data_IF_655094328868
#
_entry.id   IF_655094328868
#
_cell.length_a   1.000
_cell.length_b   1.000
_cell.length_c   1.000
_cell.angle_alpha   90.00
_cell.angle_beta   90.00
_cell.angle_gamma   90.00
#
_symmetry.space_group_name_H-M   'P 1'
#
loop_
_entity.id
_entity.type
_entity.pdbx_description
1 polymer ?
#
# COMPACT_ATOMS: atom_id res chain seq x y z
N UNK A 1 19.02 16.71 0.29
CA UNK A 1 18.75 17.97 0.15
C UNK A 1 20.34 18.62 -0.53
N UNK A 2 21.43 17.75 -0.58
CA UNK A 2 22.76 17.83 -1.07
C UNK A 2 22.83 18.26 -2.73
N UNK A 3 22.07 17.91 -3.45
CA UNK A 3 22.55 17.79 -4.70
C UNK A 3 22.08 18.97 -5.49
N UNK A 4 21.17 20.03 -5.31
CA UNK A 4 21.38 21.46 -5.50
C UNK A 4 21.91 22.30 -5.32
N UNK A 5 23.32 22.28 -4.19
CA UNK A 5 23.90 23.44 -4.11
C UNK A 5 25.17 23.26 -5.19
N UNK A 6 25.44 22.30 -5.58
CA UNK A 6 26.66 22.13 -6.87
C UNK A 6 25.80 22.51 -8.24
N UNK A 7 24.46 23.00 -8.89
CA UNK A 7 24.48 22.74 -10.01
C UNK A 7 24.16 24.48 -10.01
N UNK A 8 24.47 25.25 -9.06
CA UNK A 8 24.81 26.68 -9.41
C UNK A 8 26.22 27.29 -9.17
N UNK A 9 26.79 26.38 -8.74
CA UNK A 9 28.42 27.01 -8.80
C UNK A 9 28.77 26.80 -10.27
N UNK A 10 28.32 26.11 -10.82
CA UNK A 10 28.62 25.77 -13.16
C UNK A 10 28.42 27.14 -13.73
N UNK A 11 27.26 27.57 -12.78
CA UNK A 11 26.93 28.64 -13.96
C UNK A 11 27.69 30.33 -13.91
N UNK A 12 28.53 30.29 -12.46
CA UNK A 12 29.88 31.46 -12.60
C UNK A 12 31.09 31.76 -13.25
N UNK A 13 31.40 30.57 -14.10
CA UNK A 13 32.68 30.50 -14.64
C UNK A 13 32.37 31.82 -16.18
N UNK A 14 33.58 32.69 -15.94
CA UNK A 14 33.10 33.74 -17.07
C UNK A 14 34.21 33.05 -18.54
N UNK A 15 32.79 33.16 -19.62
CA UNK A 15 33.65 33.04 -20.77
C UNK A 15 34.71 33.47 -21.36
N UNK A 16 36.06 32.49 -21.49
CA UNK A 16 37.50 32.86 -21.83
C UNK A 16 37.98 32.48 -21.48
N UNK A 17 38.18 31.19 -20.82
CA UNK A 17 39.11 30.02 -20.73
C UNK A 17 39.30 28.87 -21.52
N UNK A 18 40.19 28.62 -22.37
CA UNK A 18 40.53 27.73 -23.54
C UNK A 18 40.42 26.52 -22.64
N UNK A 19 40.33 25.26 -23.25
CA UNK A 19 40.22 23.91 -23.13
C UNK A 19 41.50 23.56 -22.77
N UNK A 20 42.56 23.59 -22.16
CA UNK A 20 44.11 23.76 -22.22
C UNK A 20 44.28 23.70 -21.04
N UNK A 21 43.44 24.14 -19.79
CA UNK A 21 43.95 24.60 -18.38
C UNK A 21 43.93 23.09 -17.54
N UNK A 22 45.41 23.05 -16.97
CA UNK A 22 44.96 21.97 -15.66
C UNK A 22 44.17 22.09 -14.87
N UNK A 23 43.42 23.02 -14.63
CA UNK A 23 42.31 23.07 -13.87
C UNK A 23 41.35 21.68 -14.25
N UNK A 24 41.08 21.73 -15.82
CA UNK A 24 40.07 20.91 -16.20
C UNK A 24 40.26 19.78 -15.98
N UNK A 25 41.51 19.25 -16.43
CA UNK A 25 42.34 17.55 -15.91
C UNK A 25 41.98 17.24 -14.50
N UNK A 26 42.13 18.50 -13.12
CA UNK A 26 41.98 18.30 -11.95
C UNK A 26 40.72 18.33 -11.38
N UNK A 27 40.02 18.52 -12.44
CA UNK A 27 38.51 18.36 -11.62
C UNK A 27 37.64 16.90 -12.15
N UNK A 28 38.39 16.64 -13.64
CA UNK A 28 38.19 15.15 -13.97
C UNK A 28 38.67 14.18 -13.42
N UNK A 29 39.71 14.23 -13.11
CA UNK A 29 40.51 13.41 -11.93
C UNK A 29 39.51 13.80 -10.44
N UNK A 30 39.15 14.96 -9.73
CA UNK A 30 38.83 14.79 -8.32
C UNK A 30 36.76 13.67 -8.48
N UNK A 31 36.60 14.46 -9.64
CA UNK A 31 35.39 13.93 -10.15
C UNK A 31 35.36 12.45 -10.03
N UNK A 32 36.22 11.59 -10.77
CA UNK A 32 36.63 10.52 -10.89
C UNK A 32 36.88 9.20 -9.11
N UNK A 33 37.43 10.37 -8.45
CA UNK A 33 37.72 9.73 -7.38
C UNK A 33 36.80 10.42 -6.05
N UNK A 34 35.35 11.00 -5.98
CA UNK A 34 34.26 11.07 -5.65
C UNK A 34 33.36 10.31 -6.30
N UNK A 35 33.50 9.80 -7.00
CA UNK A 35 32.37 7.78 -7.65
C UNK A 35 33.17 6.94 -7.21
N UNK A 36 34.73 6.51 -6.93
CA UNK A 36 34.77 5.69 -6.81
C UNK A 36 34.82 5.72 -5.04
N UNK A 37 34.57 7.34 -4.23
CA UNK A 37 34.17 6.47 -2.81
C UNK A 37 32.80 6.45 -1.96
N UNK A 38 32.00 6.49 -3.46
CA UNK A 38 30.40 5.91 -2.96
C UNK A 38 30.26 4.17 -3.20
N UNK A 39 31.34 3.95 -1.95
CA UNK A 39 30.90 2.15 -1.79
C UNK A 39 29.33 2.22 -1.55
N UNK A 40 28.40 1.67 -2.26
CA UNK A 40 27.27 0.83 -1.73
C UNK A 40 27.96 -0.19 -0.90
N UNK A 41 27.49 -0.15 0.12
CA UNK A 41 27.61 -1.67 1.57
C UNK A 41 27.11 -2.71 0.80
N UNK A 42 27.84 -4.17 0.89
CA UNK A 42 27.95 -5.11 0.73
C UNK A 42 26.55 -5.88 1.71
N UNK A 43 25.35 -5.87 0.81
CA UNK A 43 24.58 -6.61 1.45
C UNK A 43 24.19 -7.84 0.46
N UNK A 44 25.12 -9.21 0.65
CA UNK A 44 25.01 -10.09 0.13
C UNK A 44 23.66 -10.50 0.14
N UNK A 45 22.60 -10.78 -0.61
CA UNK A 45 21.36 -11.98 -0.49
C UNK A 45 21.70 -13.16 -0.95
N UNK A 46 21.13 -14.58 -0.48
CA UNK A 46 21.31 -15.56 -1.17
C UNK A 46 21.34 -16.26 -2.24
N UNK A 47 22.02 -16.89 -3.29
CA UNK A 47 21.82 -17.45 -4.25
C UNK A 47 20.70 -17.82 -4.52
N UNK A 48 19.72 -17.24 -5.46
CA UNK A 48 18.90 -18.16 -6.02
C UNK A 48 18.56 -17.19 -7.43
N UNK A 49 19.19 -17.72 -8.60
CA UNK A 49 19.00 -17.62 -10.30
C UNK A 49 17.88 -16.31 -10.65
N UNK A 50 18.62 -15.10 -9.75
CA UNK A 50 17.82 -13.80 -10.48
C UNK A 50 19.24 -13.53 -11.22
N UNK A 51 18.62 -13.04 -12.85
CA UNK A 51 19.13 -12.58 -13.78
C UNK A 51 19.65 -11.48 -13.50
N UNK A 52 20.80 -10.88 -13.03
CA UNK A 52 21.00 -9.30 -13.08
C UNK A 52 21.29 -9.02 -14.42
N UNK A 53 19.98 -8.26 -14.08
CA UNK A 53 19.70 -7.30 -15.12
C UNK A 53 20.53 -6.25 -15.14
N UNK A 54 21.43 -5.95 -15.99
CA UNK A 54 22.56 -4.68 -15.67
C UNK A 54 21.55 -3.52 -16.04
N UNK A 55 21.20 -2.89 -15.14
CA UNK A 55 20.57 -1.62 -15.46
C UNK A 55 21.44 -0.73 -16.20
N UNK A 56 20.80 -1.09 -17.81
CA UNK A 56 21.00 -0.02 -18.58
C UNK A 56 21.38 1.30 -18.21
N UNK A 57 22.28 1.96 -18.12
CA UNK A 57 22.68 3.26 -17.32
C UNK A 57 22.29 4.55 -18.79
N UNK A 58 21.36 5.19 -18.98
CA UNK A 58 21.86 6.08 -20.63
C UNK A 58 22.57 7.15 -20.07
N UNK A 59 23.37 7.57 -21.88
CA UNK A 59 24.32 8.50 -21.07
C UNK A 59 23.79 10.27 -21.01
N UNK A 60 24.76 10.01 -19.56
CA UNK A 60 24.10 11.75 -19.01
C UNK A 60 24.47 12.80 -19.76
N UNK A 61 24.23 14.32 -19.70
CA UNK A 61 24.56 15.59 -20.05
C UNK A 61 25.75 15.52 -19.71
N UNK A 62 26.25 15.63 -18.93
CA UNK A 62 28.03 15.69 -19.30
C UNK A 62 28.66 14.90 -20.03
N UNK A 63 28.07 13.67 -19.81
CA UNK A 63 28.97 12.57 -20.70
C UNK A 63 28.44 13.22 -22.11
N UNK A 64 27.55 13.55 -22.58
CA UNK A 64 27.41 13.79 -24.43
C UNK A 64 28.51 15.49 -24.47
N UNK A 65 28.78 16.15 -23.10
CA UNK A 65 29.19 17.24 -23.15
C UNK A 65 30.87 16.67 -23.56
N UNK A 66 31.31 15.71 -22.52
CA UNK A 66 32.59 14.97 -22.73
C UNK A 66 33.17 14.53 -23.99
N UNK A 67 31.79 13.53 -24.16
CA UNK A 67 32.18 13.01 -26.16
C UNK A 67 32.52 14.07 -26.83
N UNK A 68 31.76 15.32 -27.17
CA UNK A 68 31.52 16.34 -27.91
C UNK A 68 33.09 16.79 -27.71
N UNK A 69 33.86 17.25 -26.80
CA UNK A 69 35.20 17.99 -26.37
C UNK A 69 35.94 16.64 -27.12
N UNK A 70 35.69 15.25 -26.67
CA UNK A 70 37.30 14.28 -26.72
C UNK A 70 36.98 14.30 -28.47
N UNK A 71 35.61 14.01 -29.04
CA UNK A 71 35.93 14.27 -30.34
C UNK A 71 36.75 15.39 -31.16
N UNK A 72 36.09 16.39 -30.87
CA UNK A 72 37.34 17.85 -31.46
C UNK A 72 38.36 17.56 -31.39
N UNK A 73 39.14 17.03 -30.24
CA UNK A 73 40.35 16.40 -29.78
C UNK A 73 40.90 15.83 -30.47
N UNK A 74 39.59 14.94 -31.77
CA UNK A 74 40.55 13.53 -32.66
C UNK A 74 40.38 12.00 -31.84
N UNK A 75 40.04 12.23 -30.40
CA UNK A 75 40.60 11.38 -29.68
C UNK A 75 39.72 9.50 -30.61
N UNK A 76 40.12 8.66 -30.14
CA UNK A 76 39.82 7.41 -31.02
C UNK A 76 38.21 7.12 -30.19
N UNK A 77 37.45 6.78 -30.79
CA UNK A 77 35.69 6.04 -30.23
C UNK A 77 35.88 5.24 -28.65
N UNK A 78 36.83 4.55 -29.03
CA UNK A 78 38.01 3.19 -27.76
C UNK A 78 38.07 4.16 -26.22
N UNK A 79 38.84 5.14 -26.82
CA UNK A 79 39.56 5.77 -25.89
C UNK A 79 38.58 7.04 -25.21
N UNK A 80 37.43 7.52 -25.65
CA UNK A 80 36.04 7.96 -25.60
C UNK A 80 35.43 6.93 -24.37
N UNK A 81 35.20 5.68 -25.05
CA UNK A 81 34.39 5.19 -24.42
C UNK A 81 35.04 4.51 -23.12
N UNK A 82 36.16 4.93 -22.80
CA UNK A 82 37.00 4.41 -21.72
C UNK A 82 37.01 5.73 -20.55
N UNK A 83 37.10 6.77 -21.69
CA UNK A 83 37.11 8.29 -20.18
C UNK A 83 35.76 8.52 -19.46
N UNK A 84 34.58 8.15 -20.13
CA UNK A 84 33.57 8.06 -19.57
C UNK A 84 32.98 6.80 -19.39
N UNK A 85 33.82 5.77 -19.00
CA UNK A 85 33.32 4.72 -18.51
C UNK A 85 32.00 3.91 -18.71
N UNK A 86 32.20 4.19 -20.30
CA UNK A 86 30.89 3.15 -21.31
C UNK A 86 31.47 1.94 -22.05
N UNK A 87 30.53 1.22 -22.38
CA UNK A 87 30.99 0.23 -23.30
C UNK A 87 30.81 1.41 -24.78
N UNK A 88 31.84 0.60 -25.60
CA UNK A 88 32.41 0.99 -26.65
C UNK A 88 30.98 1.23 -27.83
N UNK A 89 30.24 0.36 -27.60
CA UNK A 89 29.25 -0.01 -28.37
C UNK A 89 28.15 1.20 -28.08
N UNK A 90 28.16 1.23 -26.99
CA UNK A 90 27.39 3.00 -26.30
C UNK A 90 27.21 3.90 -27.09
N UNK A 91 28.56 4.31 -26.96
CA UNK A 91 29.51 5.47 -28.07
C UNK A 91 29.21 5.35 -29.25
N UNK A 92 28.83 3.98 -29.86
CA UNK A 92 28.93 3.90 -31.62
C UNK A 92 27.29 4.35 -31.92
N UNK A 93 26.54 3.97 -31.18
CA UNK A 93 24.97 4.10 -31.02
C UNK A 93 24.60 5.69 -30.80
N UNK A 94 25.22 6.45 -29.77
CA UNK A 94 24.94 7.82 -29.66
C UNK A 94 25.58 8.48 -30.50
N UNK A 95 26.74 8.24 -31.15
CA UNK A 95 26.93 9.07 -32.55
C UNK A 95 26.17 8.79 -33.82
N UNK A 96 25.83 7.29 -33.91
CA UNK A 96 25.14 7.11 -34.98
C UNK A 96 23.56 7.70 -34.39
N UNK A 97 23.06 8.13 -33.56
CA UNK A 97 21.70 8.30 -33.69
C UNK A 97 21.93 10.00 -33.60
N UNK A 98 22.60 11.12 -33.39
CA UNK A 98 22.97 12.14 -33.31
C UNK A 98 24.10 13.07 -33.98
N UNK A 99 25.08 12.22 -34.95
CA UNK A 99 25.68 12.85 -35.94
C UNK A 99 24.98 13.04 -37.24
N UNK A 100 24.96 14.61 -37.62
CA UNK A 100 24.29 15.06 -38.98
C UNK A 100 24.40 14.57 -40.14
N UNK A 101 24.26 15.18 -41.24
CA UNK A 101 24.71 14.79 -42.31
C UNK A 101 26.18 14.50 -42.49
N UNK A 102 26.76 15.39 -41.96
CA UNK A 102 28.35 16.03 -42.00
C UNK A 102 28.75 14.84 -41.16
N UNK A 103 28.79 13.89 -40.41
CA UNK A 103 29.33 13.10 -39.44
C UNK A 103 29.68 14.01 -38.47
N UNK A 104 29.03 15.53 -38.02
CA UNK A 104 29.52 16.05 -37.01
C UNK A 104 28.27 16.20 -35.96
N UNK A 105 29.00 15.86 -34.72
CA UNK A 105 28.44 15.40 -33.27
C UNK A 105 28.08 16.87 -32.44
N UNK A 106 27.53 17.10 -32.34
CA UNK A 106 26.23 18.47 -31.18
C UNK A 106 25.69 17.34 -30.13
N UNK A 107 26.48 18.06 -29.10
CA UNK A 107 26.08 17.30 -27.74
C UNK A 107 24.54 18.06 -27.54
N UNK A 108 24.33 19.32 -27.81
CA UNK A 108 23.23 20.19 -27.48
C UNK A 108 21.94 19.86 -28.45
N UNK A 109 22.11 19.11 -29.37
CA UNK A 109 21.15 18.92 -30.57
C UNK A 109 20.87 17.17 -29.76
N UNK A 110 21.91 16.77 -29.49
CA UNK A 110 22.03 15.23 -29.02
C UNK A 110 21.22 15.19 -27.65
N UNK A 111 21.45 16.35 -26.98
CA UNK A 111 20.52 16.65 -25.49
C UNK A 111 19.17 16.85 -25.69
N UNK A 112 18.87 17.77 -26.73
CA UNK A 112 17.58 17.82 -27.18
C UNK A 112 16.88 16.71 -27.60
N UNK A 113 17.51 16.21 -28.39
CA UNK A 113 16.91 14.81 -29.33
C UNK A 113 16.77 13.54 -27.93
N UNK A 114 17.51 13.73 -26.90
CA UNK A 114 16.94 12.76 -25.62
C UNK A 114 16.17 13.22 -24.92
N UNK A 115 15.94 14.56 -24.64
CA UNK A 115 15.10 15.04 -24.02
C UNK A 115 13.92 15.32 -24.76
N UNK A 116 13.54 15.09 -26.08
CA UNK A 116 12.13 15.13 -26.81
C UNK A 116 11.87 13.55 -26.62
N UNK A 117 13.13 12.44 -26.84
CA UNK A 117 12.32 10.89 -26.71
C UNK A 117 11.92 10.61 -25.41
N UNK A 118 12.47 11.46 -23.98
CA UNK A 118 11.98 11.51 -22.91
C UNK A 118 10.46 12.03 -22.80
N UNK A 119 10.02 12.98 -23.18
CA UNK A 119 8.94 13.47 -23.34
C UNK A 119 8.12 13.19 -24.02
N UNK A 120 7.87 11.61 -24.92
CA UNK A 120 7.19 11.24 -26.18
C UNK A 120 6.14 10.96 -25.53
N UNK A 121 5.12 11.90 -25.57
CA UNK A 121 3.79 11.34 -25.41
C UNK A 121 3.22 10.14 -25.03
N UNK A 122 2.91 9.42 -24.09
CA UNK A 122 2.52 8.06 -23.67
C UNK A 122 1.04 7.91 -24.21
N UNK A 123 0.90 7.92 -25.36
CA UNK A 123 0.04 7.91 -26.17
C UNK A 123 -0.77 6.49 -25.92
N UNK A 124 -0.85 5.51 -26.02
CA UNK A 124 -1.95 4.82 -25.37
C UNK A 124 -1.92 4.15 -23.83
N UNK A 125 -1.13 5.20 -23.13
CA UNK A 125 -1.16 5.24 -21.93
C UNK A 125 -2.47 5.69 -21.01
N UNK A 126 -3.26 6.67 -21.73
CA UNK A 126 -3.95 7.61 -20.79
C UNK A 126 -5.08 6.75 -20.91
N UNK A 127 -5.59 6.96 -19.36
CA UNK A 127 -6.34 6.35 -18.68
C UNK A 127 -8.02 7.39 -19.49
N UNK A 128 -8.99 6.18 -20.18
CA UNK A 128 -9.90 6.80 -21.03
C UNK A 128 -10.98 7.90 -19.82
N UNK A 129 -11.43 9.02 -19.79
CA UNK A 129 -12.50 9.91 -19.28
C UNK A 129 -13.43 8.83 -18.26
N UNK A 130 -13.94 7.99 -18.97
CA UNK A 130 -15.30 7.04 -18.41
C UNK A 130 -15.02 6.42 -17.52
N UNK A 131 -13.54 5.93 -17.69
CA UNK A 131 -12.82 5.03 -16.20
C UNK A 131 -12.25 5.74 -15.30
N UNK A 132 -12.06 6.60 -15.62
CA UNK A 132 -11.60 8.09 -14.75
C UNK A 132 -12.76 8.21 -13.68
N UNK A 133 -13.80 8.83 -14.06
CA UNK A 133 -14.85 9.16 -14.01
C UNK A 133 -15.42 8.10 -12.84
N UNK A 134 -15.45 6.71 -13.50
CA UNK A 134 -16.54 5.69 -12.69
C UNK A 134 -15.14 5.50 -11.86
N UNK A 135 -14.02 5.41 -11.84
CA UNK A 135 -13.11 5.24 -10.30
C UNK A 135 -13.34 6.21 -9.53
N UNK A 136 -14.02 7.21 -10.15
CA UNK A 136 -13.83 8.17 -9.00
C UNK A 136 -15.32 8.31 -8.27
N UNK A 137 -16.44 8.05 -9.51
CA UNK A 137 -17.73 7.77 -8.63
C UNK A 137 -18.31 6.50 -7.47
N UNK A 138 -17.24 5.15 -7.64
CA UNK A 138 -16.85 4.29 -6.77
C UNK A 138 -16.41 4.87 -5.39
N UNK A 139 -15.39 5.50 -5.77
CA UNK A 139 -14.45 5.99 -4.33
C UNK A 139 -15.06 6.83 -3.75
N UNK A 140 -16.25 7.92 -4.07
CA UNK A 140 -17.08 8.74 -3.60
C UNK A 140 -18.05 8.20 -2.81
N UNK A 141 -19.18 7.20 -3.40
CA UNK A 141 -20.55 6.60 -3.14
C UNK A 141 -19.79 5.31 -2.91
N UNK A 142 -19.18 4.43 -3.09
CA UNK A 142 -19.05 3.22 -2.24
C UNK A 142 -17.73 3.11 -1.37
N UNK A 143 -16.51 4.45 -1.26
CA UNK A 143 -15.76 4.17 -0.55
C UNK A 143 -14.94 3.34 -0.53
N UNK A 144 -14.77 2.81 -1.55
CA UNK A 144 -13.98 1.61 -2.08
C UNK A 144 -12.83 2.08 -2.31
N UNK A 145 -11.31 1.33 -1.81
CA UNK A 145 -9.92 1.72 -1.65
C UNK A 145 -9.78 1.40 -3.53
N UNK A 146 -8.38 2.44 -3.61
CA UNK A 146 -7.85 2.41 -4.88
C UNK A 146 -7.02 1.07 -5.64
N UNK A 147 -7.33 -0.12 -4.80
CA UNK A 147 -6.64 -1.80 -4.81
C UNK A 147 -8.10 -2.25 -5.48
N UNK A 148 -9.14 -2.06 -4.51
CA UNK A 148 -10.92 -2.62 -4.73
C UNK A 148 -11.00 -2.41 -5.99
N UNK A 149 -11.58 -0.72 -6.57
CA UNK A 149 -11.49 0.22 -7.45
C UNK A 149 -10.90 -0.71 -8.77
N UNK A 150 -9.36 -0.32 -8.56
CA UNK A 150 -8.95 -1.20 -9.70
C UNK A 150 -8.90 -2.53 -10.09
N UNK A 151 -8.98 -3.75 -8.98
CA UNK A 151 -9.77 -4.60 -9.49
C UNK A 151 -10.96 -5.42 -9.63
N UNK A 152 -12.06 -4.65 -9.22
CA UNK A 152 -13.87 -4.21 -9.77
C UNK A 152 -13.12 -4.39 -11.46
N UNK A 153 -13.00 -3.01 -12.07
CA UNK A 153 -12.96 -2.31 -13.13
C UNK A 153 -11.97 -3.15 -14.05
N UNK A 154 -11.15 -4.17 -13.67
CA UNK A 154 -10.69 -5.28 -14.37
C UNK A 154 -11.21 -6.01 -14.50
N UNK A 155 -12.76 -6.36 -13.61
CA UNK A 155 -13.47 -7.52 -13.89
C UNK A 155 -14.29 -6.99 -14.99
N UNK A 156 -14.26 -6.23 -15.59
CA UNK A 156 -15.31 -5.28 -16.08
C UNK A 156 -14.76 -4.85 -17.72
N UNK A 157 -13.44 -5.59 -18.28
CA UNK A 157 -12.75 -4.84 -18.93
C UNK A 157 -11.94 -3.61 -19.06
N UNK A 158 -12.04 -2.85 -18.26
CA UNK A 158 -11.74 -1.49 -17.58
C UNK A 158 -10.68 -1.65 -17.33
N UNK A 159 -9.37 -0.91 -17.74
CA UNK A 159 -8.05 -0.95 -16.81
C UNK A 159 -7.48 0.70 -16.29
N UNK A 160 -7.50 0.26 -15.02
CA UNK A 160 -7.19 1.35 -14.11
C UNK A 160 -5.88 1.10 -13.13
N UNK A 161 -4.35 1.43 -13.20
CA UNK A 161 -3.76 1.03 -11.75
C UNK A 161 -3.91 1.46 -10.36
N UNK A 162 -3.98 0.36 -9.81
CA UNK A 162 -3.67 1.41 -8.39
C UNK A 162 -3.22 3.09 -7.64
N UNK A 163 -1.93 2.84 -8.32
CA UNK A 163 -1.38 4.06 -8.47
C UNK A 163 -1.90 5.06 -9.23
N UNK A 164 -1.70 4.73 -10.12
CA UNK A 164 -3.38 6.25 -10.59
C UNK A 164 -3.68 6.41 -10.41
N UNK A 165 -4.56 5.62 -9.67
CA UNK A 165 -5.96 6.88 -9.17
C UNK A 165 -5.43 7.06 -7.64
N UNK A 166 -4.22 6.36 -7.04
CA UNK A 166 -3.92 7.29 -5.55
C UNK A 166 -3.04 8.85 -6.36
N UNK A 167 -2.55 8.75 -7.58
CA UNK A 167 -2.03 10.01 -8.04
C UNK A 167 -3.03 11.06 -8.27
N UNK A 168 -4.40 10.50 -8.75
CA UNK A 168 -5.43 11.50 -9.10
C UNK A 168 -6.56 11.85 -7.50
N UNK A 169 -5.59 10.89 -6.85
CA UNK A 169 -6.18 11.75 -5.10
C UNK A 169 -5.12 12.44 -4.62
N UNK A 170 -4.15 12.42 -4.78
CA UNK A 170 -2.53 13.32 -4.13
C UNK A 170 -2.69 14.25 -4.97
N UNK A 171 -3.10 14.61 -6.18
CA UNK A 171 -3.12 15.95 -6.76
C UNK A 171 -4.21 16.61 -6.38
N UNK A 172 -5.91 15.87 -5.97
CA UNK A 172 -6.79 16.68 -5.49
C UNK A 172 -6.98 17.33 -4.61
N UNK A 173 -6.02 16.17 -3.20
CA UNK A 173 -5.34 16.69 -2.14
C UNK A 173 -4.49 17.85 -2.21
N UNK A 174 -4.06 17.69 -3.21
CA UNK A 174 -2.83 19.16 -3.44
C UNK A 174 -3.43 20.12 -3.80
N UNK A 175 -4.48 20.14 -4.70
CA UNK A 175 -5.60 21.12 -4.93
C UNK A 175 -6.11 21.64 -4.27
N UNK A 176 -6.70 21.71 -3.23
CA UNK A 176 -7.45 21.51 -1.95
C UNK A 176 -8.73 20.91 -1.75
N UNK A 177 -8.44 19.87 -2.74
CA UNK A 177 -9.92 19.03 -2.81
C UNK A 177 -9.85 17.90 -1.71
N UNK A 178 -11.06 17.23 -1.64
CA UNK A 178 -11.74 16.34 -0.64
C UNK A 178 -11.61 14.68 -0.57
N UNK A 179 -11.28 14.34 -2.07
CA UNK A 179 -11.30 12.69 -2.48
C UNK A 179 -10.60 11.86 -1.39
N UNK A 180 -9.34 12.85 -0.67
CA UNK A 180 -8.67 11.74 -0.40
C UNK A 180 -9.14 11.36 1.79
N UNK A 181 -10.47 11.89 1.92
CA UNK A 181 -11.26 11.74 2.68
C UNK A 181 -12.25 10.55 2.28
N UNK A 182 -12.17 9.85 1.74
CA UNK A 182 -12.87 8.61 1.29
C UNK A 182 -11.83 7.46 1.91
N UNK A 183 -10.52 7.76 1.78
CA UNK A 183 -9.47 6.58 1.81
C UNK A 183 -9.49 6.80 3.50
N UNK A 184 -9.28 4.99 3.57
CA UNK A 184 -9.38 4.73 4.90
C UNK A 184 -8.52 4.93 6.02
N UNK A 185 -7.34 5.56 5.41
CA UNK A 185 -6.30 6.08 6.71
C UNK A 185 -6.25 7.70 6.16
N UNK A 186 -7.03 8.23 5.07
CA UNK A 186 -7.20 9.65 5.17
C UNK A 186 -5.28 9.95 4.19
N UNK A 187 -4.73 9.15 3.82
CA UNK A 187 -3.05 9.18 3.97
C UNK A 187 -2.76 9.83 4.59
N UNK A 188 -2.67 9.19 5.87
CA UNK A 188 -2.13 9.35 7.65
C UNK A 188 -1.64 8.56 7.94
N UNK A 189 0.30 8.40 8.33
CA UNK A 189 0.75 6.83 8.48
C UNK A 189 0.77 7.41 10.63
N UNK A 190 0.13 6.51 11.19
CA UNK A 190 0.50 6.45 12.61
C UNK A 190 0.90 5.52 13.55
N UNK A 191 1.27 5.88 14.73
CA UNK A 191 2.87 5.12 15.24
C UNK A 191 1.27 4.43 16.15
N UNK A 192 1.78 3.32 16.81
CA UNK A 192 0.63 2.36 17.79
C UNK A 192 1.38 3.08 19.42
N UNK A 193 0.44 2.98 20.45
CA UNK A 193 1.20 3.06 22.01
C UNK A 193 1.30 1.57 22.07
N UNK A 194 1.59 1.56 23.56
CA UNK A 194 1.68 0.13 23.90
C UNK A 194 1.75 0.02 25.59
N UNK A 195 0.76 -0.73 25.40
CA UNK A 195 0.51 -0.96 27.27
C UNK A 195 -0.80 -1.11 27.89
N UNK A 196 -0.73 -1.82 29.03
CA UNK A 196 -2.08 -2.34 29.74
C UNK A 196 -2.24 -3.42 30.73
N UNK A 197 -2.91 -3.62 31.69
CA UNK A 197 -2.82 -4.51 32.58
C UNK A 197 -3.56 -5.51 32.52
N UNK A 198 -3.16 -6.91 33.08
CA UNK A 198 -3.57 -8.34 32.72
C UNK A 198 -4.55 -8.61 33.53
N UNK A 199 -5.98 -8.93 33.19
CA UNK A 199 -7.06 -9.52 33.47
C UNK A 199 -6.97 -11.06 33.68
N UNK A 200 -7.55 -11.85 34.63
CA UNK A 200 -7.97 -13.01 34.54
C UNK A 200 -9.48 -13.23 34.42
N UNK A 201 -9.90 -14.00 33.09
CA UNK A 201 -11.05 -14.55 33.12
C UNK A 201 -11.19 -16.11 33.15
N UNK A 202 -12.30 -16.43 34.41
CA UNK A 202 -12.47 -18.07 34.78
C UNK A 202 -12.36 -18.65 33.53
N UNK A 203 -12.21 -20.16 33.48
CA UNK A 203 -12.37 -21.09 32.55
C UNK A 203 -11.79 -20.75 31.05
N UNK A 204 -11.30 -19.98 30.57
CA UNK A 204 -10.31 -19.31 29.43
C UNK A 204 -9.86 -20.70 28.97
N UNK A 205 -9.78 -21.01 27.60
CA UNK A 205 -9.39 -21.97 27.03
C UNK A 205 -8.30 -20.96 26.40
N UNK A 206 -7.06 -21.41 25.95
CA UNK A 206 -6.01 -20.31 25.53
C UNK A 206 -5.99 -20.92 23.68
N UNK A 207 -6.09 -19.38 22.87
CA UNK A 207 -5.12 -19.59 21.95
C UNK A 207 -4.50 -21.03 21.15
N UNK A 208 -3.73 -21.31 22.03
CA UNK A 208 -2.61 -22.25 21.57
C UNK A 208 -3.20 -23.88 21.76
N UNK A 209 -4.49 -23.68 21.92
CA UNK A 209 -4.81 -24.71 21.92
C UNK A 209 -5.90 -25.27 20.85
N UNK A 210 -5.86 -24.02 20.16
CA UNK A 210 -6.85 -23.59 19.14
C UNK A 210 -6.06 -25.00 17.70
N UNK A 211 -6.82 -25.05 17.17
CA UNK A 211 -6.18 -26.17 15.84
C UNK A 211 -5.21 -25.10 14.68
N UNK A 212 -4.77 -25.42 14.07
CA UNK A 212 -3.79 -24.74 13.32
C UNK A 212 -5.06 -24.71 11.93
N UNK A 213 -5.45 -25.20 11.28
CA UNK A 213 -6.51 -25.20 10.97
C UNK A 213 -7.62 -23.97 10.59
N UNK A 214 -7.64 -23.18 11.76
CA UNK A 214 -7.85 -22.15 12.14
C UNK A 214 -7.52 -20.74 11.61
N UNK A 215 -6.26 -20.94 10.46
CA UNK A 215 -6.09 -19.79 10.04
C UNK A 215 -6.38 -19.14 8.61
N UNK A 216 -8.27 -19.10 8.55
CA UNK A 216 -8.76 -18.42 7.56
C UNK A 216 -8.86 -19.68 6.25
N UNK A 217 -8.24 -20.66 6.65
CA UNK A 217 -8.86 -21.68 5.06
C UNK A 217 -9.88 -22.21 5.18
N UNK A 218 -10.38 -22.58 6.65
CA UNK A 218 -11.42 -23.23 6.47
C UNK A 218 -12.59 -22.26 6.98
N UNK A 219 -14.24 -22.46 6.45
CA UNK A 219 -15.39 -21.57 6.85
C UNK A 219 -15.87 -21.96 8.28
N UNK A 220 -16.47 -20.97 8.97
CA UNK A 220 -17.24 -21.25 9.96
C UNK A 220 -16.23 -20.52 11.42
N UNK A 221 -15.41 -19.91 11.09
CA UNK A 221 -14.13 -19.55 11.80
C UNK A 221 -13.91 -18.38 12.34
N UNK A 222 -14.64 -17.50 13.55
CA UNK A 222 -14.98 -16.39 13.70
C UNK A 222 -14.12 -15.76 14.77
N UNK A 223 -13.68 -14.52 14.65
CA UNK A 223 -12.81 -13.42 15.53
C UNK A 223 -14.27 -12.67 16.03
N UNK A 224 -13.54 -12.39 17.40
CA UNK A 224 -14.69 -11.46 17.91
C UNK A 224 -14.04 -10.18 18.73
N UNK A 225 -15.21 -9.28 18.45
CA UNK A 225 -13.95 -7.89 19.45
C UNK A 225 -15.55 -6.94 20.00
N UNK A 226 -15.13 -5.96 20.33
CA UNK A 226 -15.86 -4.64 20.84
C UNK A 226 -14.96 -3.46 20.05
N UNK A 227 -15.68 -2.69 19.75
CA UNK A 227 -15.47 -1.54 19.57
C UNK A 227 -15.69 -0.22 20.79
N UNK A 228 -15.67 0.54 21.45
CA UNK A 228 -15.96 1.69 22.16
C UNK A 228 -16.16 3.01 21.90
N UNK A 229 -17.34 4.02 21.88
CA UNK A 229 -17.79 5.26 21.84
C UNK A 229 -16.27 6.27 22.27
N UNK A 230 -16.98 7.46 22.55
CA UNK A 230 -15.97 8.62 23.07
C UNK A 230 -16.67 8.57 24.61
N UNK A 231 -14.90 8.78 25.32
CA UNK A 231 -15.27 8.58 26.81
C UNK A 231 -16.01 6.82 27.39
N UNK A 232 -15.99 5.89 26.69
CA UNK A 232 -16.29 4.32 26.87
C UNK A 232 -17.83 4.65 26.97
N UNK A 233 -18.42 5.60 26.65
CA UNK A 233 -19.82 5.07 26.76
C UNK A 233 -20.59 4.80 24.94
N UNK A 234 -21.21 3.54 25.71
CA UNK A 234 -21.49 2.45 24.68
C UNK A 234 -20.78 1.42 23.85
N UNK A 235 -21.15 0.32 23.29
CA UNK A 235 -20.41 -0.68 22.71
C UNK A 235 -21.15 -1.15 21.34
N UNK A 236 -20.19 -1.46 20.41
CA UNK A 236 -20.85 -2.70 19.40
C UNK A 236 -19.76 -3.49 19.20
N UNK A 237 -20.62 -4.72 19.00
CA UNK A 237 -20.24 -6.54 19.35
C UNK A 237 -19.35 -5.88 18.15
N UNK A 238 -18.42 -6.54 17.41
CA UNK A 238 -17.88 -7.12 15.94
C UNK A 238 -17.48 -8.56 15.93
N UNK A 239 -18.27 -9.38 14.72
CA UNK A 239 -17.57 -10.43 14.36
C UNK A 239 -17.25 -10.53 13.17
N UNK A 240 -16.08 -11.50 12.95
CA UNK A 240 -16.24 -11.52 11.57
C UNK A 240 -15.33 -12.94 11.16
N UNK A 241 -15.85 -13.32 10.30
CA UNK A 241 -15.86 -14.76 9.85
C UNK A 241 -14.61 -15.06 9.08
N UNK A 242 -13.41 -15.74 9.21
CA UNK A 242 -12.14 -14.99 8.95
C UNK A 242 -12.28 -16.00 7.61
N UNK A 243 -12.47 -17.10 7.13
CA UNK A 243 -12.27 -17.07 5.63
C UNK A 243 -12.92 -16.07 4.13
N UNK A 244 -14.10 -15.53 5.00
CA UNK A 244 -14.77 -14.95 3.65
C UNK A 244 -14.72 -13.43 4.16
N UNK A 245 -14.28 -12.81 5.48
CA UNK A 245 -14.13 -11.38 6.54
C UNK A 245 -15.35 -11.37 5.85
N UNK A 246 -16.61 -12.00 6.39
CA UNK A 246 -18.11 -11.42 6.44
C UNK A 246 -17.79 -10.80 7.77
N UNK A 247 -18.56 -9.62 7.75
CA UNK A 247 -18.87 -8.66 9.23
C UNK A 247 -20.26 -8.35 9.80
N UNK A 248 -20.26 -8.98 11.30
CA UNK A 248 -21.31 -8.94 11.88
C UNK A 248 -20.91 -7.26 12.69
N UNK A 249 -22.32 -6.51 12.96
CA UNK A 249 -22.38 -5.96 13.94
C UNK A 249 -23.78 -5.45 14.45
N UNK A 250 -23.09 -5.66 15.84
CA UNK A 250 -24.25 -4.83 16.81
C UNK A 250 -24.61 -3.92 17.96
N UNK A 251 -25.16 -2.98 18.28
CA UNK A 251 -25.06 -2.04 19.03
C UNK A 251 -25.58 -2.76 20.80
N UNK A 252 -24.81 -2.62 21.50
CA UNK A 252 -24.92 -2.81 22.82
C UNK A 252 -25.52 -2.15 23.60
N UNK A 253 -26.96 -2.44 24.09
CA UNK A 253 -27.80 -2.03 24.80
C UNK A 253 -27.47 -1.06 26.44
N UNK A 254 -26.52 -2.62 27.00
CA UNK A 254 -26.55 -2.08 27.84
C UNK A 254 -24.55 -1.94 28.17
N UNK A 255 -24.00 -1.25 26.98
CA UNK A 255 -22.20 -1.05 27.24
C UNK A 255 -21.48 -2.31 27.28
N UNK A 256 -20.79 -2.87 27.87
CA UNK A 256 -19.88 -3.49 28.01
C UNK A 256 -19.94 -4.98 29.51
N UNK A 257 -21.30 -5.00 29.31
CA UNK A 257 -22.02 -5.98 30.48
C UNK A 257 -21.98 -7.88 29.41
N UNK A 258 -21.17 -8.13 30.18
CA UNK A 258 -20.25 -10.02 29.56
C UNK A 258 -21.82 -10.82 29.29
N UNK A 259 -22.98 -10.77 29.87
CA UNK A 259 -24.36 -11.79 30.04
C UNK A 259 -24.96 -11.10 28.78
N UNK A 260 -25.21 -9.65 28.66
CA UNK A 260 -26.25 -9.25 27.43
C UNK A 260 -25.05 -9.15 26.02
N UNK A 261 -23.56 -8.92 26.38
CA UNK A 261 -23.07 -9.06 24.98
C UNK A 261 -23.05 -10.98 24.26
N UNK A 262 -23.38 -11.81 25.21
CA UNK A 262 -22.99 -13.20 25.12
C UNK A 262 -24.47 -13.62 24.48
N UNK A 263 -25.82 -12.96 25.33
CA UNK A 263 -27.06 -12.80 23.85
C UNK A 263 -26.91 -12.19 23.10
N UNK A 264 -26.16 -11.39 23.11
CA UNK A 264 -26.41 -10.67 21.46
C UNK A 264 -25.44 -11.14 20.35
N UNK A 265 -24.54 -11.64 21.11
CA UNK A 265 -23.92 -12.56 20.15
C UNK A 265 -24.44 -14.00 19.48
N UNK A 266 -25.22 -14.69 20.30
CA UNK A 266 -25.72 -15.49 20.63
C UNK A 266 -27.07 -15.71 19.79
N UNK A 267 -27.68 -14.60 19.47
CA UNK A 267 -28.73 -13.70 18.56
C UNK A 267 -28.13 -13.68 16.89
N UNK A 268 -26.82 -13.39 16.90
CA UNK A 268 -26.23 -13.14 15.75
C UNK A 268 -25.96 -14.11 15.10
N UNK A 269 -25.51 -15.32 15.77
CA UNK A 269 -24.45 -16.56 15.39
C UNK A 269 -25.68 -17.98 15.46
N UNK A 270 -26.76 -17.74 16.10
CA UNK A 270 -27.52 -18.89 16.30
C UNK A 270 -28.35 -19.39 14.48
N UNK A 271 -28.45 -18.36 13.67
CA UNK A 271 -29.14 -18.80 12.35
C UNK A 271 -27.57 -19.52 11.41
N UNK A 272 -26.61 -19.61 11.79
CA UNK A 272 -25.89 -19.90 11.30
C UNK A 272 -24.81 -21.26 12.47
N UNK A 273 -25.41 -21.68 13.07
CA UNK A 273 -24.93 -22.32 14.08
C UNK A 273 -24.67 -24.17 13.83
N UNK A 274 -25.07 -24.55 12.85
CA UNK A 274 -24.47 -25.86 12.12
C UNK A 274 -23.65 -25.27 11.03
N UNK A 275 -22.85 -24.66 11.04
CA UNK A 275 -21.89 -23.72 10.07
C UNK A 275 -20.63 -23.16 11.10
N UNK A 276 -20.73 -22.64 12.61
CA UNK A 276 -19.87 -22.01 13.36
C UNK A 276 -19.11 -23.33 14.02
N UNK A 277 -17.46 -23.20 13.43
CA UNK A 277 -16.51 -24.26 14.12
C UNK A 277 -15.98 -23.74 15.39
N UNK A 278 -15.74 -22.28 15.41
CA UNK A 278 -14.74 -21.69 16.64
C UNK A 278 -14.99 -20.11 16.87
N UNK A 279 -14.39 -19.40 17.54
CA UNK A 279 -14.40 -18.25 17.91
C UNK A 279 -13.48 -17.70 19.05
N UNK A 280 -12.67 -16.77 18.30
CA UNK A 280 -11.76 -16.20 19.08
C UNK A 280 -11.83 -14.93 19.44
N UNK A 281 -11.43 -14.71 20.56
CA UNK A 281 -11.88 -13.28 20.82
C UNK A 281 -10.17 -12.82 21.97
N UNK A 282 -10.31 -11.39 22.58
CA UNK A 282 -8.99 -11.43 23.41
C UNK A 282 -9.78 -11.05 24.95
N UNK A 283 -8.69 -10.96 25.94
CA UNK A 283 -9.13 -10.76 27.22
C UNK A 283 -9.79 -9.57 27.96
N UNK A 284 -10.43 -9.91 27.11
CA UNK A 284 -11.76 -8.55 27.83
C UNK A 284 -12.64 -8.63 28.45
N UNK A 285 -13.10 -8.10 29.88
CA UNK A 285 -13.80 -8.66 30.44
C UNK A 285 -15.47 -8.61 30.15
N UNK A 286 -15.44 -8.22 29.09
CA UNK A 286 -16.74 -8.10 28.16
C UNK A 286 -16.77 -9.60 27.60
N UNK A 287 -15.77 -9.86 27.87
CA UNK A 287 -16.19 -11.97 27.29
C UNK A 287 -15.92 -12.67 28.56
N UNK A 288 -16.25 -12.56 29.86
CA UNK A 288 -16.03 -13.13 30.60
C UNK A 288 -17.24 -14.18 30.69
N UNK A 289 -18.31 -13.82 30.21
CA UNK A 289 -19.65 -14.73 30.43
C UNK A 289 -19.78 -15.55 28.56
N UNK A 290 -17.94 -16.43 28.14
CA UNK A 290 -18.15 -16.89 27.13
C UNK A 290 -18.43 -17.99 26.86
N UNK A 291 -18.62 -18.95 28.29
CA UNK A 291 -19.59 -20.11 28.38
C UNK A 291 -20.93 -19.93 28.01
N UNK A 292 -21.55 -19.16 28.14
CA UNK A 292 -22.79 -18.96 27.25
C UNK A 292 -23.37 -19.02 26.25
N UNK A 293 -22.31 -18.29 25.21
CA UNK A 293 -21.67 -18.44 24.14
C UNK A 293 -21.38 -19.69 23.43
N UNK A 294 -20.57 -20.23 24.08
CA UNK A 294 -19.82 -21.89 23.64
C UNK A 294 -20.91 -22.90 24.26
N UNK A 295 -21.91 -22.95 25.27
CA UNK A 295 -23.14 -23.81 25.62
C UNK A 295 -24.09 -23.72 24.18
N UNK A 296 -24.49 -22.23 23.99
CA UNK A 296 -25.42 -22.22 23.40
C UNK A 296 -24.81 -22.79 21.68
N UNK A 297 -24.15 -22.17 21.19
CA UNK A 297 -23.82 -22.52 19.48
C UNK A 297 -23.12 -23.97 19.46
N UNK A 298 -22.95 -24.44 20.58
CA UNK A 298 -22.00 -25.51 20.78
C UNK A 298 -20.37 -25.47 20.07
N UNK A 299 -19.62 -24.90 20.70
CA UNK A 299 -18.23 -24.51 19.58
C UNK A 299 -17.45 -23.78 20.67
N UNK A 300 -16.15 -23.95 20.84
CA UNK A 300 -15.17 -23.92 21.47
C UNK A 300 -15.08 -22.18 21.50
N UNK A 301 -14.75 -21.40 22.39
CA UNK A 301 -14.17 -19.86 22.39
C UNK A 301 -12.66 -19.65 22.94
N UNK A 302 -11.95 -19.38 22.04
CA UNK A 302 -10.60 -19.37 22.41
C UNK A 302 -10.00 -17.87 22.90
N UNK A 303 -9.08 -17.63 23.58
CA UNK A 303 -8.54 -16.31 24.22
C UNK A 303 -7.42 -16.08 23.17
N UNK A 304 -6.89 -15.16 22.57
CA UNK A 304 -5.64 -14.77 22.45
C UNK A 304 -4.71 -14.07 23.37
N UNK A 305 -3.60 -14.42 23.32
CA UNK A 305 -2.38 -13.82 24.30
C UNK A 305 -2.29 -12.97 24.38
N UNK A 306 -2.21 -12.02 25.56
CA UNK A 306 -1.82 -10.92 25.91
C UNK A 306 -0.73 -10.13 25.10
N UNK A 307 -1.36 -9.19 24.38
CA UNK A 307 -0.43 -8.54 23.49
C UNK A 307 -0.06 -8.99 21.87
N UNK A 308 -0.66 -9.87 22.06
CA UNK A 308 -0.67 -10.67 20.66
C UNK A 308 -1.84 -10.40 19.44
N UNK A 309 -1.91 -9.20 19.32
CA UNK A 309 -3.02 -8.59 18.36
C UNK A 309 -2.90 -9.15 16.70
N UNK A 310 -1.59 -9.90 16.85
CA UNK A 310 -1.78 -10.16 15.48
C UNK A 310 -2.30 -11.49 15.16
N UNK A 311 -2.75 -12.03 16.36
CA UNK A 311 -3.22 -13.18 16.44
C UNK A 311 -4.88 -13.43 16.41
N UNK A 312 -5.43 -11.78 15.97
CA UNK A 312 -6.98 -11.14 15.68
C UNK A 312 -6.72 -10.28 14.57
N UNK A 313 -6.16 -10.76 13.21
CA UNK A 313 -5.85 -10.05 12.25
C UNK A 313 -7.04 -9.82 11.43
N UNK A 314 -8.22 -10.15 11.13
CA UNK A 314 -8.97 -10.06 10.75
C UNK A 314 -9.99 -9.00 11.29
N UNK A 315 -10.26 -9.22 12.70
CA UNK A 315 -11.31 -8.45 12.77
C UNK A 315 -10.47 -7.34 13.39
N UNK A 316 -8.96 -6.99 13.64
CA UNK A 316 -8.50 -6.17 13.89
C UNK A 316 -8.75 -4.88 12.45
N UNK A 317 -8.23 -5.74 11.43
CA UNK A 317 -9.03 -5.25 10.11
C UNK A 317 -10.11 -4.62 9.80
N UNK A 318 -11.04 -5.42 10.03
CA UNK A 318 -12.94 -4.93 9.90
C UNK A 318 -12.84 -3.62 10.71
N UNK A 319 -12.74 -3.75 11.93
CA UNK A 319 -12.60 -2.64 13.04
C UNK A 319 -12.04 -1.71 12.17
N UNK A 320 -10.74 -1.45 11.65
CA UNK A 320 -10.49 -0.25 11.00
C UNK A 320 -11.09 0.22 9.90
N UNK A 321 -11.74 -0.48 9.00
CA UNK A 321 -12.72 -0.59 7.91
C UNK A 321 -13.96 0.02 8.59
N UNK A 322 -14.23 -0.27 10.06
CA UNK A 322 -15.71 0.41 10.53
C UNK A 322 -15.43 1.76 11.18
N UNK A 323 -14.23 2.21 11.65
CA UNK A 323 -13.61 3.57 12.02
C UNK A 323 -13.68 4.41 10.77
N UNK A 324 -13.72 4.05 9.57
CA UNK A 324 -14.10 5.08 8.38
C UNK A 324 -15.38 5.53 8.23
N UNK A 325 -16.51 4.46 8.64
CA UNK A 325 -17.89 5.43 9.11
C UNK A 325 -17.91 5.68 10.80
N UNK A 326 -17.77 5.08 11.57
CA UNK A 326 -18.02 5.39 13.22
C UNK A 326 -16.30 6.19 13.87
N UNK A 327 -15.90 6.94 13.46
CA UNK A 327 -14.95 7.23 14.44
C UNK A 327 -14.26 7.24 15.93
N UNK A 328 -13.15 7.37 16.26
CA UNK A 328 -12.73 7.01 17.94
C UNK A 328 -13.52 7.86 18.48
N UNK A 329 -13.61 9.15 18.12
CA UNK A 329 -14.26 10.47 18.96
C UNK A 329 -16.03 10.34 18.62
N UNK A 330 -16.44 9.32 18.09
CA UNK A 330 -17.47 9.37 17.78
C UNK A 330 -19.04 9.15 19.42
N UNK A 331 -19.42 9.93 19.64
CA UNK A 331 -20.30 9.32 20.64
C UNK A 331 -21.38 8.47 19.78
N UNK A 332 -21.56 6.93 20.42
CA UNK A 332 -22.35 6.44 19.96
C UNK A 332 -23.98 6.28 19.98
N UNK A 333 -24.15 7.23 20.85
CA UNK A 333 -25.59 7.62 20.48
C UNK A 333 -26.15 8.29 19.68
N UNK A 334 -24.98 8.61 18.87
CA UNK A 334 -25.68 9.20 17.62
C UNK A 334 -25.99 8.31 16.39
N UNK A 335 -25.65 7.03 16.38
CA UNK A 335 -25.61 6.17 15.78
C UNK A 335 -26.93 4.68 16.29
N UNK A 336 -28.06 4.75 15.55
CA UNK A 336 -28.85 3.73 15.43
C UNK A 336 -28.81 2.29 15.05
N UNK A 337 -29.23 1.18 15.19
CA UNK A 337 -28.80 -0.13 14.92
C UNK A 337 -29.30 0.20 13.22
N UNK A 338 -29.86 0.60 13.13
CA UNK A 338 -30.51 1.27 11.14
C UNK A 338 -29.12 1.50 10.75
N UNK A 339 -28.65 2.51 10.94
CA UNK A 339 -27.24 3.20 10.72
C UNK A 339 -26.28 2.34 10.61
N UNK A 340 -26.12 1.40 11.86
CA UNK A 340 -25.08 0.36 12.12
C UNK A 340 -24.98 -0.63 10.91
N UNK A 341 -26.59 -1.25 10.95
CA UNK A 341 -26.47 -2.08 9.88
C UNK A 341 -26.23 -2.16 8.20
N UNK A 342 -26.68 -0.49 8.08
CA UNK A 342 -26.25 -0.01 6.74
C UNK A 342 -24.66 -0.01 6.48
N UNK A 343 -24.23 0.39 7.17
CA UNK A 343 -22.73 0.20 7.46
C UNK A 343 -21.89 -1.18 6.94
N UNK A 344 -22.89 -2.57 8.16
CA UNK A 344 -22.11 -3.46 7.76
C UNK A 344 -22.16 -3.62 6.42
N UNK A 345 -23.51 -3.56 5.84
CA UNK A 345 -23.47 -4.12 4.11
C UNK A 345 -22.61 -3.35 3.21
N UNK A 346 -22.25 -2.03 3.61
CA UNK A 346 -21.75 -1.43 2.65
C UNK A 346 -20.07 -1.82 3.01
N UNK A 347 -19.55 -2.31 3.90
CA UNK A 347 -18.74 -2.98 4.13
C UNK A 347 -18.54 -4.39 3.54
N UNK A 348 -19.61 -5.56 3.78
CA UNK A 348 -19.70 -6.66 2.85
C UNK A 348 -19.79 -6.79 1.87
N UNK A 349 -19.70 -5.91 1.14
CA UNK A 349 -20.26 -5.33 -0.14
C UNK A 349 -19.19 -5.03 -1.46
N UNK A 350 -17.98 -4.80 -0.16
CA UNK A 350 -17.08 -4.43 -0.74
C UNK A 350 -15.94 -5.43 -1.05
N UNK A 351 -15.32 -5.58 -2.67
CA UNK A 351 -14.67 -6.48 -3.52
C UNK A 351 -13.64 -6.69 -2.46
N UNK A 352 -12.96 -8.00 -2.03
CA UNK A 352 -12.14 -8.37 -1.23
C UNK A 352 -10.72 -8.97 -2.50
N UNK A 353 -9.06 -8.66 -2.94
CA UNK A 353 -8.39 -9.17 -3.10
C UNK A 353 -7.94 -10.94 -2.95
N UNK A 354 -8.19 -11.02 -1.76
CA UNK A 354 -8.28 -12.18 -1.12
C UNK A 354 -9.08 -13.22 -1.30
N UNK A 355 -10.10 -12.80 -1.36
CA UNK A 355 -11.70 -13.66 -2.44
C UNK A 355 -11.57 -13.00 -4.33
N UNK A 356 -10.26 -13.44 -4.52
CA UNK A 356 -10.35 -12.89 -6.01
C UNK A 356 -11.43 -11.49 -6.34
N UNK A 357 -11.87 -10.96 -5.64
CA UNK A 357 -12.30 -9.39 -5.73
C UNK A 357 -13.49 -9.83 -5.78
N UNK A 358 -13.78 -11.01 -5.56
CA UNK A 358 -15.70 -11.14 -4.73
C UNK A 358 -15.84 -10.42 -3.21
N UNK A 359 -17.28 -10.38 -3.15
CA UNK A 359 -17.57 -9.53 -2.00
C UNK A 359 -17.65 -10.31 -0.60
N UNK A 360 -17.56 -10.60 0.20
CA UNK A 360 -17.56 -10.71 1.63
C UNK A 360 -19.12 -11.58 1.99
N UNK A 361 -19.93 -11.08 1.47
CA UNK A 361 -21.31 -11.10 1.25
C UNK A 361 -21.63 -12.38 0.23
N UNK A 362 -21.16 -12.46 -0.78
CA UNK A 362 -21.54 -13.46 -1.91
C UNK A 362 -20.54 -14.81 -1.67
N UNK A 363 -19.30 -14.66 -0.67
CA UNK A 363 -18.53 -15.80 -0.51
C UNK A 363 -19.00 -16.28 0.57
N UNK A 364 -19.68 -15.80 2.05
CA UNK A 364 -20.64 -16.17 2.98
C UNK A 364 -21.44 -16.71 2.62
N UNK A 365 -22.50 -16.40 1.91
CA UNK A 365 -24.06 -17.11 1.47
C UNK A 365 -23.56 -18.08 0.69
N UNK A 366 -22.54 -18.37 0.23
CA UNK A 366 -22.07 -19.05 -1.11
C UNK A 366 -21.53 -20.32 -0.15
N UNK A 367 -21.07 -20.18 1.12
CA UNK A 367 -20.68 -21.57 1.70
C UNK A 367 -22.10 -21.68 3.32
N UNK A 368 -22.68 -21.50 2.42
CA UNK A 368 -24.38 -21.67 3.76
C UNK A 368 -25.31 -22.71 3.10
N UNK A 369 -25.22 -22.09 1.76
CA UNK A 369 -26.16 -23.05 1.00
C UNK A 369 -25.69 -23.94 0.57
#
# INVERSE_FOLDING_TARGET
>A
MRGFRLYNLYLKTPRGLGASSPHVLSYVKKFNEQCKKIKWGDRCLPRNNYICIAMYKQIISEQRYTINVLLQKKLSKKDIAKAINVDLSTIYRELKRNSGSRNHYNWETAEANARRKKRRTPGNRRISQEVREEALRLLKEKQWSPEQISGYLAKEGKRISTESIYRIIRKDKKEGGSLYKNCRHRLKHRARPVGGKRIVIPNRVSISERPKEVDGVRFGDFEMDTIVGKGNCGAIVTLVEKQTNMLFMRKLKHGKNAKKLAETVKKILMPFKGKIKSITTDNGMEFAAHEIISKSLGVPVYFADPYSSWQKGAIENANGLVRQYIPKSAAFSNFSQQKITKFTAKINERPRKKLNISTPKECFYKNIS
#
